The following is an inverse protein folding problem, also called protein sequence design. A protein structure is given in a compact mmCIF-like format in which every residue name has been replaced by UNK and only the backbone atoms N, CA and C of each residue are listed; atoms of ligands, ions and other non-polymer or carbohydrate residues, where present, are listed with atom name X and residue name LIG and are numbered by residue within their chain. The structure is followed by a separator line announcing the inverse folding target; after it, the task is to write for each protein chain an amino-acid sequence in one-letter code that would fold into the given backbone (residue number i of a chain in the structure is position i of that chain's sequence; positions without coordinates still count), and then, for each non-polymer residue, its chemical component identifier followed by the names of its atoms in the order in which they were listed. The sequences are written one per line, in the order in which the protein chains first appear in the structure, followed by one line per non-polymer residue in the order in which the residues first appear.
data_IF_737627311526
#
_entry.id   IF_737627311526
#
_cell.length_a   1.000
_cell.length_b   1.000
_cell.length_c   1.000
_cell.angle_alpha   90.00
_cell.angle_beta   90.00
_cell.angle_gamma   90.00
#
_symmetry.space_group_name_H-M   'P 1'
#
loop_
_entity.id
_entity.type
_entity.pdbx_description
1 polymer ?
#
# COMPACT_ATOMS: atom_id res chain seq x y z
N UNK A 1 -12.06 8.11 -9.78
CA UNK A 1 -12.38 7.86 -8.59
C UNK A 1 -11.38 6.56 -8.48
N UNK A 2 -10.52 6.20 -7.52
CA UNK A 2 -9.39 5.66 -6.95
C UNK A 2 -10.27 4.50 -6.52
N UNK A 3 -9.78 3.29 -7.01
CA UNK A 3 -10.28 1.83 -6.83
C UNK A 3 -9.02 0.91 -6.12
N UNK A 4 -9.03 0.32 -5.01
CA UNK A 4 -8.26 -0.91 -4.96
C UNK A 4 -8.89 -1.99 -4.79
N UNK A 5 -7.92 -3.18 -5.31
CA UNK A 5 -8.45 -4.71 -5.23
C UNK A 5 -8.80 -4.88 -4.20
N UNK A 6 -8.75 -4.37 -2.70
CA UNK A 6 -8.21 -4.84 -1.80
C UNK A 6 -8.63 -3.39 -0.62
N UNK A 7 -9.61 -3.15 0.41
CA UNK A 7 -9.64 -2.63 1.82
C UNK A 7 -8.48 -2.35 2.74
N UNK A 8 -7.90 -3.79 2.62
CA UNK A 8 -6.28 -4.20 3.71
C UNK A 8 -5.53 -5.04 3.13
N UNK A 9 -4.08 -5.55 3.41
CA UNK A 9 -3.61 -6.31 3.05
C UNK A 9 -3.73 -7.24 4.43
N UNK A 10 -3.30 -8.52 4.53
CA UNK A 10 -4.09 -9.00 6.01
C UNK A 10 -2.46 -9.96 5.56
N UNK A 11 -1.70 -9.75 6.46
CA UNK A 11 -0.61 -11.18 6.45
C UNK A 11 -0.86 -12.41 7.12
N UNK A 12 -1.85 -12.30 8.20
CA UNK A 12 -2.38 -13.54 8.39
C UNK A 12 -1.16 -14.13 9.74
N UNK A 13 -0.86 -15.34 10.30
CA UNK A 13 -0.23 -15.89 11.26
C UNK A 13 1.19 -15.63 10.48
N UNK A 14 2.09 -15.36 11.42
CA UNK A 14 3.66 -14.97 10.42
C UNK A 14 4.41 -15.57 11.47
N UNK A 15 5.27 -16.21 11.87
CA UNK A 15 5.99 -16.97 12.77
C UNK A 15 7.87 -15.92 13.47
N UNK A 16 6.97 -15.65 14.76
CA UNK A 16 8.26 -14.96 15.41
C UNK A 16 9.84 -14.96 14.65
N UNK A 17 10.37 -13.79 14.20
CA UNK A 17 11.84 -13.37 13.60
C UNK A 17 11.65 -13.86 12.24
N UNK A 18 10.84 -14.38 11.40
CA UNK A 18 10.40 -14.36 10.28
C UNK A 18 9.71 -13.38 8.96
N UNK A 19 9.73 -13.56 7.99
CA UNK A 19 9.70 -12.43 6.79
C UNK A 19 8.15 -13.26 6.36
N UNK A 20 7.01 -12.94 5.95
CA UNK A 20 6.23 -13.17 5.00
C UNK A 20 6.32 -13.50 4.15
N UNK A 21 5.40 -14.36 3.33
CA UNK A 21 4.92 -13.91 1.71
C UNK A 21 4.69 -12.30 1.69
N UNK A 22 5.01 -11.55 0.05
CA UNK A 22 4.67 -10.86 -0.31
C UNK A 22 3.23 -10.78 -0.45
N UNK A 23 2.67 -9.39 -0.41
CA UNK A 23 1.10 -9.03 -0.38
C UNK A 23 0.91 -8.05 -1.08
N UNK A 24 0.31 -8.34 -2.38
CA UNK A 24 0.19 -7.13 -2.98
C UNK A 24 -1.35 -6.27 -3.26
N UNK A 25 -1.16 -4.83 -3.00
CA UNK A 25 -2.35 -4.12 -3.64
C UNK A 25 -2.26 -3.46 -4.42
N UNK A 26 -3.50 -3.60 -5.41
CA UNK A 26 -3.76 -2.95 -6.79
C UNK A 26 -4.48 -2.04 -6.70
N UNK A 27 -3.78 -0.58 -7.35
CA UNK A 27 -4.43 0.47 -7.17
C UNK A 27 -4.76 1.04 -8.81
N UNK A 28 -6.42 0.91 -9.10
CA UNK A 28 -6.52 1.72 -10.29
C UNK A 28 -7.18 3.07 -9.86
N UNK A 29 -6.77 4.09 -11.01
CA UNK A 29 -8.03 5.11 -11.33
C UNK A 29 -8.71 4.80 -12.50
N UNK A 30 -9.94 5.23 -11.81
CA UNK A 30 -11.15 5.15 -13.02
C UNK A 30 -11.48 6.64 -13.31
N UNK A 31 -11.18 7.59 -14.17
CA UNK A 31 -11.54 8.62 -14.91
C UNK A 31 -12.81 8.10 -15.98
N UNK A 32 -13.98 9.03 -15.49
CA UNK A 32 -14.76 9.33 -16.90
C UNK A 32 -14.11 10.67 -17.83
N UNK A 33 -13.64 10.91 -18.64
CA UNK A 33 -13.22 11.72 -19.82
C UNK A 33 -11.45 12.52 -19.17
N UNK A 34 -11.89 13.32 -19.95
CA UNK A 34 -10.45 14.43 -20.23
C UNK A 34 -10.41 15.10 -19.04
N UNK A 35 -10.39 14.52 -17.43
CA UNK A 35 -9.91 14.68 -16.67
C UNK A 35 -7.77 14.55 -16.22
N UNK A 36 -7.41 15.18 -15.41
CA UNK A 36 -5.71 14.84 -15.46
C UNK A 36 -5.63 13.77 -14.46
N UNK A 37 -5.43 12.94 -15.08
CA UNK A 37 -4.63 11.65 -14.48
C UNK A 37 -4.05 11.88 -12.43
N UNK A 38 -4.30 11.74 -11.27
CA UNK A 38 -3.58 12.14 -10.46
C UNK A 38 -2.51 10.90 -10.23
N UNK A 39 -1.49 11.59 -9.62
CA UNK A 39 -0.32 11.40 -9.92
C UNK A 39 -0.09 11.14 -7.99
N UNK A 40 0.62 9.82 -7.97
CA UNK A 40 1.54 9.30 -6.24
C UNK A 40 2.50 9.87 -6.23
N UNK A 41 3.04 10.94 -5.24
CA UNK A 41 4.11 11.70 -5.20
C UNK A 41 4.75 10.66 -3.64
N UNK A 42 4.16 9.83 -3.08
CA UNK A 42 4.63 9.42 -2.07
C UNK A 42 4.00 7.91 -1.03
N UNK A 43 4.64 7.11 -1.61
CA UNK A 43 4.24 5.96 -1.01
C UNK A 43 5.07 5.28 0.24
N UNK A 44 4.68 4.94 1.57
CA UNK A 44 4.98 4.60 2.65
C UNK A 44 4.17 3.51 3.69
N UNK A 45 5.15 2.80 4.09
CA UNK A 45 4.33 1.77 5.22
C UNK A 45 4.90 2.01 6.79
N UNK A 46 3.93 1.51 7.63
CA UNK A 46 4.38 2.00 8.83
C UNK A 46 3.37 1.13 9.68
N UNK A 47 3.66 0.32 10.78
CA UNK A 47 5.14 0.67 11.26
C UNK A 47 6.26 0.01 10.68
N UNK A 48 7.61 -0.10 11.02
CA UNK A 48 8.68 -0.54 10.16
C UNK A 48 8.93 -2.29 10.01
N UNK A 49 7.87 -2.80 10.85
CA UNK A 49 7.41 -4.57 10.35
C UNK A 49 6.80 -4.47 8.63
N UNK A 50 6.16 -3.18 8.55
CA UNK A 50 6.00 -3.53 7.14
C UNK A 50 6.59 -2.83 6.35
N UNK A 51 7.44 -3.70 5.38
CA UNK A 51 8.20 -3.39 4.17
C UNK A 51 7.66 -3.41 3.18
N UNK A 52 7.68 -1.98 1.99
CA UNK A 52 7.71 -2.15 0.97
C UNK A 52 8.34 -2.62 -0.01
N UNK A 53 7.85 -3.58 -0.57
CA UNK A 53 8.97 -4.54 -1.44
C UNK A 53 9.08 -4.13 -2.98
N UNK A 54 8.27 -3.46 -3.38
CA UNK A 54 8.03 -2.79 -4.96
C UNK A 54 6.74 -1.89 -4.67
N UNK A 55 7.23 -1.10 -5.50
CA UNK A 55 6.36 0.43 -5.67
C UNK A 55 6.78 0.91 -7.22
N UNK A 56 5.98 1.28 -7.99
CA UNK A 56 6.64 2.14 -9.17
C UNK A 56 7.04 3.28 -8.60
N UNK A 57 8.40 3.84 -9.79
CA UNK A 57 9.26 4.67 -9.15
C UNK A 57 8.69 6.08 -9.25
N UNK A 58 8.72 6.95 -8.18
CA UNK A 58 8.29 8.48 -7.83
C UNK A 58 8.24 9.45 -8.19
N UNK A 59 7.76 10.48 -8.77
CA UNK A 59 5.74 10.15 -8.70
C UNK A 59 6.18 9.48 -9.78
N UNK A 60 4.81 8.89 -9.75
CA UNK A 60 3.98 8.17 -11.11
C UNK A 60 2.27 8.35 -11.13
N UNK A 61 1.95 8.20 -12.54
CA UNK A 61 0.57 8.75 -13.00
C UNK A 61 -0.41 7.61 -12.61
N UNK A 62 -1.37 7.61 -11.55
CA UNK A 62 -2.47 6.22 -12.10
C UNK A 62 -3.09 7.20 -13.60
N UNK A 63 -3.06 6.61 -14.15
CA UNK A 63 -3.07 6.68 -15.34
C UNK A 63 -3.93 5.53 -16.26
N UNK A 64 -4.94 6.50 -17.26
CA UNK A 64 -5.83 5.16 -18.42
C UNK A 64 -5.93 4.07 -18.01
N UNK A 65 -6.82 3.94 -16.93
CA UNK A 65 -7.20 2.48 -16.93
C UNK A 65 -6.12 0.63 -16.61
N UNK A 66 -4.67 1.39 -16.49
CA UNK A 66 -3.92 0.51 -15.74
C UNK A 66 -3.63 0.36 -14.82
N UNK A 67 -3.72 -0.89 -13.90
CA UNK A 67 -3.69 -1.12 -12.72
C UNK A 67 -2.01 -0.86 -12.40
N UNK A 68 -1.87 -0.03 -11.25
CA UNK A 68 -0.77 -0.34 -10.33
C UNK A 68 -0.75 -1.08 -9.74
N UNK A 69 0.66 -1.87 -9.42
CA UNK A 69 0.84 -2.72 -7.87
C UNK A 69 1.90 -1.98 -6.92
N UNK A 70 1.51 -2.06 -5.57
CA UNK A 70 2.32 -1.76 -5.10
C UNK A 70 2.29 -3.51 -3.96
N UNK A 71 3.39 -3.71 -3.63
CA UNK A 71 4.27 -4.81 -2.91
C UNK A 71 4.26 -4.66 -1.51
N UNK A 72 3.87 -5.01 -0.76
CA UNK A 72 4.20 -5.27 0.86
C UNK A 72 4.38 -6.53 1.23
N UNK A 73 5.87 -6.71 2.34
CA UNK A 73 5.88 -8.03 3.15
C UNK A 73 5.73 -7.61 4.68
N UNK A 74 5.70 -8.47 5.34
CA UNK A 74 5.73 -8.30 6.60
C UNK A 74 6.74 -8.98 7.81
N UNK A 75 8.06 -8.40 8.35
CA UNK A 75 8.97 -8.53 8.87
C UNK A 75 8.54 -8.86 10.25
N UNK A 76 7.87 -10.05 11.02
CA UNK A 76 7.82 -10.89 12.18
C UNK A 76 8.54 -9.83 13.30
N UNK A 77 8.09 -9.10 13.98
CA UNK A 77 9.13 -8.95 15.24
C UNK A 77 9.37 -10.34 15.80
N UNK A 78 10.09 -10.55 17.09
CA UNK A 78 10.38 -11.31 17.86
C UNK A 78 9.43 -11.08 19.11
N UNK A 79 8.54 -10.25 19.21
CA UNK A 79 7.69 -10.17 20.32
C UNK A 79 6.24 -10.97 19.60
N UNK A 80 5.45 -11.64 20.05
CA UNK A 80 4.26 -12.23 19.74
C UNK A 80 3.40 -11.15 19.93
N UNK A 81 2.09 -11.47 19.31
CA UNK A 81 0.62 -10.88 19.41
C UNK A 81 0.41 -10.35 17.84
N UNK A 82 -0.94 -9.30 17.51
CA UNK A 82 -1.21 -8.88 16.83
C UNK A 82 -0.17 -7.32 16.36
N UNK A 83 -0.25 -7.58 15.15
CA UNK A 83 0.76 -5.98 14.95
C UNK A 83 -0.11 -5.52 13.72
N UNK A 84 -0.68 -4.42 13.92
CA UNK A 84 -1.28 -3.40 12.81
C UNK A 84 -0.74 -1.97 12.43
N UNK A 85 -0.91 -1.82 11.08
CA UNK A 85 -0.42 -0.61 10.59
C UNK A 85 -1.20 -0.46 9.33
N UNK A 86 -0.09 1.05 8.78
CA UNK A 86 -0.92 1.60 7.35
C UNK A 86 -0.07 1.69 5.94
N UNK A 87 0.00 1.44 5.00
CA UNK A 87 0.26 1.54 3.98
C UNK A 87 -0.34 2.96 3.38
N UNK A 88 0.25 4.19 3.39
CA UNK A 88 -0.21 5.24 2.71
C UNK A 88 0.27 5.52 1.30
N UNK A 89 -0.46 5.91 0.45
CA UNK A 89 -0.14 6.61 -0.59
C UNK A 89 -0.57 8.02 -0.90
N UNK A 90 0.24 9.05 -0.71
CA UNK A 90 0.41 10.15 -1.18
C UNK A 90 0.01 10.54 -2.69
N UNK A 91 -1.43 11.11 -3.08
CA UNK A 91 -1.48 12.05 -4.16
C UNK A 91 -1.51 13.43 -4.01
N UNK A 92 -1.17 13.88 -4.94
CA UNK A 92 -0.88 15.43 -5.70
C UNK A 92 -2.07 15.42 -6.08
N UNK A 93 -3.17 16.92 -5.55
CA UNK A 93 -3.92 16.94 -6.31
C UNK A 93 -4.44 18.53 -5.67
N UNK A 94 -4.24 19.79 -7.10
CA UNK A 94 -4.59 20.94 -6.75
C UNK A 94 -3.71 21.42 -5.40
N UNK A 95 -2.33 21.06 -5.47
CA UNK A 95 -1.70 21.67 -4.62
C UNK A 95 -1.66 21.15 -3.28
N UNK A 96 -2.61 19.88 -2.73
CA UNK A 96 -2.20 19.72 -1.60
C UNK A 96 -2.36 17.82 -1.72
N UNK A 97 -1.54 17.35 -0.47
CA UNK A 97 -1.21 16.20 -0.69
C UNK A 97 -2.69 15.75 -0.03
N UNK A 98 -3.12 14.16 -1.12
CA UNK A 98 -4.41 13.35 -0.32
C UNK A 98 -4.22 12.29 -0.24
N UNK A 99 -4.20 11.61 1.24
CA UNK A 99 -3.75 9.99 1.56
C UNK A 99 -4.71 9.09 1.31
N UNK A 100 -4.21 8.08 0.71
CA UNK A 100 -5.02 6.81 0.53
C UNK A 100 -4.20 5.65 1.97
N UNK A 101 -5.18 5.52 2.63
CA UNK A 101 -4.67 4.43 3.85
C UNK A 101 -4.82 2.95 3.09
N UNK A 102 -4.85 2.20 3.21
CA UNK A 102 -4.98 0.58 2.95
C UNK A 102 -4.19 0.02 4.84
N UNK A 103 -5.23 -0.22 5.57
CA UNK A 103 -4.51 -1.38 6.75
C UNK A 103 -4.12 -2.32 6.09
N UNK A 104 -2.67 -2.55 7.50
CA UNK A 104 -2.04 -3.52 7.47
C UNK A 104 -2.24 -4.25 8.60
N UNK A 105 -2.52 -5.68 8.93
CA UNK A 105 -2.15 -6.54 9.51
C UNK A 105 -1.71 -7.63 9.67
N UNK A 106 -1.17 -8.16 10.76
CA UNK A 106 -0.44 -9.31 11.00
C UNK A 106 -0.60 -10.01 12.49
N UNK A 107 -0.65 -11.20 12.52
CA UNK A 107 -0.36 -12.22 13.89
C UNK A 107 0.63 -12.57 13.96
N UNK A 108 1.56 -12.41 14.88
CA UNK A 108 2.91 -13.20 15.41
C UNK A 108 2.80 -14.06 16.48
N UNK A 109 3.40 -15.20 16.11
CA UNK A 109 3.40 -16.52 16.91
C UNK A 109 4.42 -17.52 16.86
#
# INVERSE_FOLDING_TARGET
MLTLNRQALDFGVVEAGTTSETRDIVVLAQHAGDATSPTVDGVSASPESFQIVSAPSIPFALGSCAPVTVSVSFDAPETTGPVTGDLLLELARDGFAVFVAVPLRATVE
#
